data_IF_218495877858
#
_entry.id   IF_218495877858
#
_cell.length_a   1.000
_cell.length_b   1.000
_cell.length_c   1.000
_cell.angle_alpha   90.00
_cell.angle_beta   90.00
_cell.angle_gamma   90.00
#
_symmetry.space_group_name_H-M   'P 1'
#
loop_
_entity.id
_entity.type
_entity.pdbx_description
1 polymer ?
#
# COMPACT_ATOMS: atom_id res chain seq x y z
N UNK A 1 0.23 -8.83 47.98
CA UNK A 1 -0.71 -8.32 46.79
C UNK A 1 0.22 -6.49 46.00
N UNK A 2 0.09 -5.74 47.29
CA UNK A 2 0.74 -4.43 46.89
C UNK A 2 2.20 -3.93 45.78
N UNK A 3 2.98 -4.95 46.55
CA UNK A 3 4.66 -5.15 45.88
C UNK A 3 4.45 -5.51 44.47
N UNK A 4 3.32 -6.60 44.52
CA UNK A 4 3.47 -7.06 43.08
C UNK A 4 2.69 -6.42 42.18
N UNK A 5 1.83 -5.41 42.31
CA UNK A 5 1.15 -4.83 41.35
C UNK A 5 2.37 -3.25 41.12
N UNK A 6 3.06 -3.09 41.96
CA UNK A 6 4.38 -1.94 41.39
C UNK A 6 5.24 -2.54 40.23
N UNK A 7 5.69 -3.96 40.81
CA UNK A 7 6.02 -4.40 39.68
C UNK A 7 5.67 -4.67 38.50
N UNK A 8 4.75 -5.07 38.13
CA UNK A 8 3.78 -5.01 36.91
C UNK A 8 3.66 -3.49 35.80
N UNK A 9 3.28 -2.53 36.73
CA UNK A 9 3.20 -1.44 36.60
C UNK A 9 4.51 -1.02 35.85
N UNK A 10 5.84 -0.90 36.73
CA UNK A 10 7.34 -0.83 36.50
C UNK A 10 7.58 -1.50 35.11
N UNK A 11 7.12 -3.05 34.58
CA UNK A 11 7.43 -3.63 33.54
C UNK A 11 6.61 -2.90 32.30
N UNK A 12 5.35 -2.20 32.47
CA UNK A 12 4.32 -1.81 31.65
C UNK A 12 4.43 -0.27 31.27
N UNK A 13 5.56 0.39 32.05
CA UNK A 13 6.15 1.65 31.78
C UNK A 13 6.90 2.12 30.33
N UNK A 14 8.01 0.88 30.55
CA UNK A 14 9.22 1.24 29.39
C UNK A 14 8.76 0.83 28.52
N UNK A 15 7.96 0.01 28.07
CA UNK A 15 6.77 -0.57 26.54
C UNK A 15 6.33 0.61 26.33
N UNK A 16 5.39 0.89 27.03
CA UNK A 16 4.57 2.18 26.19
C UNK A 16 5.67 3.51 25.89
N UNK A 17 6.84 3.73 26.91
CA UNK A 17 7.60 4.84 26.23
C UNK A 17 8.54 4.23 25.14
N UNK A 18 8.82 3.36 25.18
CA UNK A 18 9.53 2.70 23.40
C UNK A 18 8.64 3.06 22.34
N UNK A 19 7.31 2.72 22.71
CA UNK A 19 6.09 2.62 21.33
C UNK A 19 6.18 4.30 21.27
N UNK A 20 5.65 5.17 22.30
CA UNK A 20 5.44 6.68 22.06
C UNK A 20 7.07 7.35 21.43
N UNK A 21 8.17 6.89 21.95
CA UNK A 21 9.57 7.02 21.09
C UNK A 21 9.66 6.95 19.76
N UNK A 22 9.23 6.02 19.52
CA UNK A 22 9.18 5.53 17.59
C UNK A 22 8.54 5.87 16.57
N UNK A 23 7.25 6.81 17.18
CA UNK A 23 6.32 7.08 16.70
C UNK A 23 6.67 8.31 16.30
N UNK A 24 6.87 9.13 17.41
CA UNK A 24 7.75 11.30 17.31
C UNK A 24 8.91 10.69 16.17
N UNK A 25 9.48 10.06 16.96
CA UNK A 25 10.94 9.93 16.03
C UNK A 25 10.58 9.54 14.57
N UNK A 26 9.83 8.91 14.09
CA UNK A 26 10.08 8.68 12.45
C UNK A 26 9.38 10.04 11.41
N UNK A 27 8.00 10.92 12.18
CA UNK A 27 8.03 12.08 12.12
C UNK A 27 8.88 12.91 11.57
N UNK A 28 9.30 13.34 12.37
CA UNK A 28 10.88 14.14 12.52
C UNK A 28 12.38 13.61 12.62
N UNK A 29 12.22 12.85 11.53
CA UNK A 29 12.99 11.79 10.34
C UNK A 29 12.73 12.06 9.51
N UNK A 30 11.45 12.36 8.92
CA UNK A 30 11.42 12.61 7.42
C UNK A 30 10.55 13.82 7.19
N UNK A 31 10.72 15.05 8.45
CA UNK A 31 10.04 16.38 8.07
C UNK A 31 10.92 17.21 7.15
N UNK A 32 11.77 16.74 6.95
CA UNK A 32 12.99 17.41 5.60
C UNK A 32 12.72 17.00 4.41
N UNK A 33 11.61 15.90 4.11
CA UNK A 33 11.34 15.35 2.87
C UNK A 33 10.82 16.51 1.78
N UNK A 34 10.48 17.61 1.96
CA UNK A 34 9.84 18.32 0.69
C UNK A 34 11.03 19.32 0.85
N UNK A 35 12.01 19.35 1.36
CA UNK A 35 13.50 19.91 0.75
C UNK A 35 14.34 19.11 0.22
N UNK A 36 13.94 17.60 0.42
CA UNK A 36 15.64 17.16 -0.17
C UNK A 36 14.70 16.46 -1.30
N UNK A 37 16.40 15.92 -2.39
CA UNK A 37 15.47 15.52 -3.28
C UNK A 37 15.30 13.75 -3.26
N UNK A 38 14.53 13.94 -4.17
CA UNK A 38 14.08 12.15 -3.86
C UNK A 38 14.75 12.09 -5.11
N UNK A 39 15.68 11.06 -5.39
CA UNK A 39 16.15 9.73 -6.50
C UNK A 39 14.68 8.70 -6.98
N UNK A 40 14.32 8.48 -7.89
CA UNK A 40 13.67 7.69 -8.46
C UNK A 40 14.54 6.78 -9.28
N UNK A 41 14.82 5.26 -8.61
CA UNK A 41 15.75 4.85 -9.00
C UNK A 41 15.00 3.78 -9.91
N UNK A 42 15.96 3.55 -11.42
CA UNK A 42 15.35 3.04 -12.45
C UNK A 42 15.25 1.34 -12.60
N UNK A 43 14.85 0.14 -12.58
CA UNK A 43 14.83 -0.76 -12.93
C UNK A 43 15.80 -1.37 -13.70
N UNK A 44 16.31 -0.76 -15.16
CA UNK A 44 16.45 -1.44 -16.23
C UNK A 44 15.53 -2.05 -17.06
N UNK A 45 14.36 -2.53 -16.60
CA UNK A 45 13.33 -2.72 -17.50
C UNK A 45 12.76 -1.44 -18.50
N UNK A 46 13.32 -1.35 -19.49
CA UNK A 46 12.82 0.09 -20.39
C UNK A 46 11.25 -0.08 -20.79
N UNK A 47 10.37 -0.53 -20.27
CA UNK A 47 8.94 -0.54 -20.85
C UNK A 47 8.45 0.01 -18.98
N UNK A 48 8.76 -0.69 -18.14
CA UNK A 48 8.90 -0.17 -17.00
C UNK A 48 8.95 0.88 -16.54
N UNK A 49 10.13 1.47 -16.92
CA UNK A 49 10.69 2.56 -16.80
C UNK A 49 10.38 3.64 -17.51
N UNK A 50 9.98 3.10 -18.53
CA UNK A 50 9.08 4.27 -19.53
C UNK A 50 8.12 4.57 -18.98
N UNK A 51 7.04 4.24 -18.66
CA UNK A 51 5.97 4.66 -17.81
C UNK A 51 6.41 5.20 -16.63
N UNK A 52 6.82 4.52 -15.62
CA UNK A 52 7.43 5.28 -14.67
C UNK A 52 7.82 6.68 -14.49
N UNK A 53 8.62 6.93 -15.36
CA UNK A 53 9.45 8.38 -15.66
C UNK A 53 7.74 9.46 -16.24
N UNK A 54 7.44 8.98 -17.07
CA UNK A 54 5.85 9.42 -17.58
C UNK A 54 5.00 10.35 -16.64
N UNK A 55 4.62 9.22 -15.77
CA UNK A 55 3.80 9.17 -14.58
C UNK A 55 5.00 9.53 -13.13
N UNK A 56 5.90 9.67 -12.95
CA UNK A 56 6.63 10.77 -11.92
C UNK A 56 6.65 12.40 -12.49
N UNK A 57 6.71 12.32 -13.74
CA UNK A 57 6.99 13.15 -14.37
C UNK A 57 5.63 14.17 -14.32
N UNK A 58 4.93 13.14 -15.01
CA UNK A 58 2.88 14.16 -14.29
C UNK A 58 2.42 14.10 -13.11
N UNK A 59 2.86 13.70 -12.47
CA UNK A 59 2.80 13.32 -11.12
C UNK A 59 3.09 13.79 -9.85
N UNK A 60 4.18 13.48 -9.92
CA UNK A 60 5.40 14.12 -8.66
C UNK A 60 5.45 15.52 -8.01
N UNK A 61 5.23 15.79 -7.04
CA UNK A 61 4.60 17.30 -6.79
C UNK A 61 5.38 17.39 -5.64
N UNK A 62 5.59 16.71 -4.80
CA UNK A 62 5.74 16.89 -2.71
C UNK A 62 7.46 17.27 -2.62
N UNK A 63 7.89 17.36 -3.45
CA UNK A 63 9.71 17.39 -3.41
C UNK A 63 10.43 17.14 -4.61
N UNK A 64 11.60 17.71 -4.92
CA UNK A 64 12.32 17.75 -5.87
C UNK A 64 12.96 16.28 -6.24
N UNK A 65 12.76 16.04 -7.70
CA UNK A 65 13.28 14.51 -7.70
C UNK A 65 13.92 14.75 -9.00
N UNK A 66 15.00 13.34 -9.40
CA UNK A 66 15.78 12.90 -10.17
C UNK A 66 15.90 11.80 -10.65
N UNK A 67 16.21 10.70 -12.01
CA UNK A 67 16.16 9.93 -12.10
C UNK A 67 17.17 9.07 -11.53
N UNK A 68 17.46 8.17 -11.44
CA UNK A 68 19.08 7.62 -10.97
C UNK A 68 18.82 6.00 -11.52
N UNK A 69 20.16 5.72 -11.61
CA UNK A 69 20.51 4.30 -12.04
C UNK A 69 20.41 3.61 -10.99
N UNK A 70 20.57 1.88 -10.47
CA UNK A 70 20.85 1.08 -9.39
C UNK A 70 22.20 1.44 -8.93
N UNK A 71 23.25 1.68 -10.04
CA UNK A 71 24.45 1.85 -9.48
C UNK A 71 24.83 3.03 -9.30
N UNK A 72 23.90 4.40 -9.09
CA UNK A 72 24.34 5.09 -8.70
C UNK A 72 23.48 5.62 -7.24
N UNK A 73 22.15 4.64 -7.29
CA UNK A 73 21.18 4.20 -5.78
C UNK A 73 22.71 4.12 -4.74
N UNK A 74 23.32 2.76 -5.42
CA UNK A 74 24.44 2.51 -4.63
C UNK A 74 25.77 3.46 -3.90
N UNK A 75 25.96 4.19 -4.70
CA UNK A 75 27.02 5.33 -4.56
C UNK A 75 26.02 6.49 -3.84
N UNK A 76 24.94 6.42 -3.61
CA UNK A 76 24.33 7.73 -2.96
C UNK A 76 23.81 7.38 -1.89
N UNK A 77 22.99 5.89 -1.63
CA UNK A 77 21.80 5.97 -0.50
C UNK A 77 23.11 5.86 0.99
N UNK A 78 24.09 5.96 1.30
CA UNK A 78 24.62 6.22 2.61
C UNK A 78 24.15 7.83 2.97
N UNK A 79 23.84 8.93 1.84
CA UNK A 79 23.83 10.39 2.00
C UNK A 79 22.92 10.50 2.35
N UNK A 80 22.28 11.17 3.64
CA UNK A 80 20.80 11.82 4.35
C UNK A 80 19.81 13.08 3.38
N UNK A 81 20.92 13.69 2.91
CA UNK A 81 20.34 14.81 1.45
C UNK A 81 19.29 14.02 0.82
N UNK A 82 19.28 12.53 0.46
CA UNK A 82 18.31 12.09 -0.72
C UNK A 82 17.47 11.26 0.17
N UNK A 83 16.15 11.15 -0.77
CA UNK A 83 15.14 10.18 -0.31
C UNK A 83 14.86 9.12 -1.86
N UNK A 84 15.12 7.89 -1.58
CA UNK A 84 14.99 7.09 -2.85
C UNK A 84 13.61 6.44 -2.67
N UNK A 85 12.71 6.54 -4.38
CA UNK A 85 11.97 5.53 -4.81
C UNK A 85 11.97 4.81 -5.54
N UNK A 86 12.21 3.15 -5.14
CA UNK A 86 12.90 1.98 -5.41
C UNK A 86 12.12 1.23 -5.37
N UNK A 87 11.87 0.11 -6.69
CA UNK A 87 10.91 -0.82 -6.38
C UNK A 87 11.77 -1.93 -6.08
N UNK A 88 11.04 -2.27 -5.21
CA UNK A 88 12.01 -3.57 -4.54
C UNK A 88 11.33 -5.09 -4.29
N UNK A 89 11.75 -6.15 -4.37
CA UNK A 89 11.65 -7.37 -3.71
C UNK A 89 11.11 -7.77 -2.32
N UNK A 90 10.33 -7.93 -1.59
CA UNK A 90 9.76 -8.88 -0.50
C UNK A 90 9.50 -10.43 -0.35
N UNK A 91 10.63 -10.66 0.80
CA UNK A 91 10.55 -12.18 0.99
C UNK A 91 10.40 -12.19 2.53
N UNK A 92 9.24 -12.98 2.93
CA UNK A 92 8.62 -12.83 4.29
C UNK A 92 9.38 -14.48 4.74
N UNK A 93 9.21 -14.99 5.98
CA UNK A 93 9.84 -15.98 6.62
C UNK A 93 9.71 -16.89 6.15
N UNK A 94 8.13 -17.26 5.56
CA UNK A 94 7.69 -18.18 4.81
C UNK A 94 7.77 -18.83 3.68
N UNK A 95 8.86 -17.61 2.92
CA UNK A 95 8.64 -17.80 1.49
C UNK A 95 10.22 -18.05 1.30
N UNK A 96 10.55 -19.07 -0.16
CA UNK A 96 11.53 -19.55 -0.29
C UNK A 96 12.45 -18.28 -1.19
N UNK A 97 11.38 -17.69 -1.89
CA UNK A 97 11.75 -17.06 -2.49
C UNK A 97 10.95 -15.46 -2.19
N UNK A 98 11.48 -14.11 -2.86
CA UNK A 98 10.40 -12.93 -2.44
C UNK A 98 9.27 -12.97 -3.58
N UNK A 99 8.22 -13.10 -2.82
CA UNK A 99 7.35 -13.37 -3.62
C UNK A 99 5.79 -11.95 -4.21
N UNK A 100 6.67 -11.05 -3.38
CA UNK A 100 6.04 -9.50 -3.88
C UNK A 100 6.96 -8.56 -4.54
N UNK A 101 6.61 -8.12 -5.22
CA UNK A 101 7.33 -6.15 -6.03
C UNK A 101 6.54 -5.27 -5.11
N UNK A 102 7.22 -4.57 -4.64
CA UNK A 102 6.82 -3.12 -4.01
C UNK A 102 7.76 -2.10 -4.33
N UNK A 103 6.52 -0.71 -4.52
CA UNK A 103 7.61 0.45 -4.81
C UNK A 103 7.27 1.04 -3.20
N UNK A 104 8.75 1.18 -3.06
CA UNK A 104 8.92 1.86 -1.52
C UNK A 104 9.77 3.14 -1.54
N UNK A 105 9.34 4.07 -0.84
CA UNK A 105 10.17 5.23 -0.75
C UNK A 105 10.89 4.60 0.72
N UNK A 106 12.17 5.16 0.41
CA UNK A 106 13.21 5.08 1.83
C UNK A 106 14.22 6.53 1.75
N UNK A 107 14.19 6.77 3.12
CA UNK A 107 15.41 8.17 3.24
C UNK A 107 16.97 7.10 3.49
N UNK A 108 17.72 8.00 2.46
CA UNK A 108 19.34 7.71 2.82
C UNK A 108 19.49 8.31 3.87
N UNK A 109 20.91 7.44 4.36
CA UNK A 109 21.68 7.76 5.49
C UNK A 109 22.51 6.92 5.90
N UNK A 110 23.58 6.73 6.78
CA UNK A 110 24.33 6.07 6.69
C UNK A 110 24.19 4.21 7.54
N UNK A 111 22.50 4.03 7.81
CA UNK A 111 22.32 2.64 7.97
C UNK A 111 21.94 2.22 6.49
N UNK A 112 21.67 2.60 5.34
CA UNK A 112 21.93 2.29 3.93
C UNK A 112 23.14 1.20 3.77
N UNK A 113 24.38 1.98 4.47
CA UNK A 113 25.35 1.10 4.21
C UNK A 113 25.25 -0.18 4.40
N UNK A 114 24.43 -1.09 5.31
CA UNK A 114 24.59 -2.35 5.93
C UNK A 114 23.23 -2.95 5.01
N UNK A 115 22.84 -2.23 4.74
CA UNK A 115 21.26 -2.94 3.54
C UNK A 115 20.21 -1.46 3.31
N UNK A 116 19.33 -2.23 2.30
CA UNK A 116 18.36 -1.46 1.90
C UNK A 116 17.54 -1.37 2.87
N UNK A 117 17.43 -2.87 3.97
CA UNK A 117 16.36 -3.21 4.95
C UNK A 117 16.76 -2.26 6.22
N UNK A 118 17.92 -1.88 6.18
CA UNK A 118 18.05 -1.23 7.68
C UNK A 118 18.04 0.65 7.32
N UNK A 119 17.74 1.02 6.00
CA UNK A 119 16.87 2.00 5.61
C UNK A 119 15.68 2.48 6.42
N UNK A 120 15.66 3.79 6.28
CA UNK A 120 14.12 4.40 7.31
C UNK A 120 13.31 4.10 6.22
N UNK A 121 12.23 3.08 5.97
CA UNK A 121 11.42 3.08 5.41
C UNK A 121 9.79 4.43 5.77
N UNK A 122 9.90 4.88 4.43
CA UNK A 122 8.66 5.68 4.07
C UNK A 122 7.35 4.79 4.26
N UNK A 123 7.04 4.42 3.46
CA UNK A 123 6.17 3.57 3.05
C UNK A 123 6.61 2.37 1.79
N UNK A 124 6.02 1.02 2.17
CA UNK A 124 6.15 0.19 0.77
C UNK A 124 4.64 -0.15 0.46
N UNK A 125 4.68 -0.15 -1.15
CA UNK A 125 3.24 -0.26 -1.63
C UNK A 125 3.30 -1.63 -2.70
N UNK A 126 2.51 -2.88 -2.32
CA UNK A 126 2.77 -3.80 -2.69
C UNK A 126 2.27 -3.33 -4.17
N UNK A 127 2.59 -3.92 -5.45
CA UNK A 127 2.85 -3.32 -6.21
C UNK A 127 2.09 -4.62 -7.56
N UNK A 128 3.23 -5.81 -7.21
CA UNK A 128 3.22 -6.83 -8.66
C UNK A 128 3.42 -8.30 -7.92
N UNK A 129 3.24 -9.34 -8.45
CA UNK A 129 4.15 -10.72 -8.06
C UNK A 129 6.06 -10.25 -8.30
N UNK A 130 6.98 -10.78 -7.46
CA UNK A 130 7.67 -10.87 -7.80
C UNK A 130 8.37 -11.28 -8.79
N UNK A 131 7.74 -12.74 -9.11
CA UNK A 131 8.35 -13.77 -9.88
C UNK A 131 7.53 -13.80 -11.62
N UNK A 132 6.66 -13.51 -11.67
CA UNK A 132 5.53 -13.10 -13.27
C UNK A 132 4.83 -11.96 -12.75
N UNK A 133 5.25 -10.50 -12.66
CA UNK A 133 4.28 -9.82 -13.04
C UNK A 133 3.42 -9.26 -14.10
N UNK A 134 2.34 -9.39 -13.71
CA UNK A 134 1.39 -9.63 -14.90
C UNK A 134 0.88 -8.38 -16.31
N UNK A 135 1.94 -7.10 -15.63
CA UNK A 135 1.61 -6.00 -16.05
C UNK A 135 0.81 -4.98 -15.82
N UNK A 136 -0.02 -5.37 -15.06
CA UNK A 136 -1.68 -5.04 -14.46
C UNK A 136 -0.88 -3.42 -13.29
N UNK A 137 0.41 -3.38 -12.88
CA UNK A 137 0.76 -2.58 -12.17
C UNK A 137 1.27 -0.85 -12.72
N UNK A 138 1.83 -1.55 -14.54
CA UNK A 138 1.85 -0.65 -14.98
C UNK A 138 0.59 0.43 -15.40
N UNK A 139 -0.53 -0.61 -15.62
CA UNK A 139 -2.33 0.35 -15.87
C UNK A 139 -2.33 0.98 -14.43
N UNK A 140 -2.03 0.90 -13.22
CA UNK A 140 -2.09 1.32 -11.72
C UNK A 140 -0.73 2.12 -11.42
N UNK A 141 0.18 2.76 -12.24
CA UNK A 141 1.50 3.01 -11.90
C UNK A 141 0.93 4.86 -10.99
N UNK A 142 0.35 4.92 -11.83
CA UNK A 142 -0.58 6.51 -11.93
C UNK A 142 -1.03 6.85 -10.15
N UNK A 143 -1.99 5.54 -9.93
CA UNK A 143 -2.79 5.35 -8.82
C UNK A 143 -1.29 5.27 -7.59
N UNK A 144 -0.69 4.00 -7.76
CA UNK A 144 0.78 3.96 -6.58
C UNK A 144 1.32 5.14 -6.30
N UNK A 145 2.15 5.95 -7.31
CA UNK A 145 2.92 7.23 -7.23
C UNK A 145 2.13 8.38 -6.05
N UNK A 146 0.07 8.58 -6.42
CA UNK A 146 -0.49 9.28 -5.93
C UNK A 146 -0.56 8.93 -4.87
N UNK A 147 -0.79 7.78 -4.00
CA UNK A 147 -0.89 7.03 -2.95
C UNK A 147 0.39 7.13 -2.14
N UNK A 148 1.41 6.71 -2.65
CA UNK A 148 2.73 6.98 -1.82
C UNK A 148 2.89 8.54 -1.26
N UNK A 149 2.08 9.68 -2.60
CA UNK A 149 2.82 11.07 -2.17
C UNK A 149 2.03 11.54 -0.88
N UNK A 150 0.54 11.34 -1.22
CA UNK A 150 -0.58 11.27 -0.05
C UNK A 150 -0.04 10.61 1.32
N UNK A 151 0.15 9.44 1.39
CA UNK A 151 0.64 8.67 2.51
C UNK A 151 2.01 9.52 2.95
N UNK A 152 2.89 9.87 2.35
CA UNK A 152 4.00 10.63 2.77
C UNK A 152 4.01 12.25 3.23
N UNK A 153 3.16 13.05 2.39
CA UNK A 153 2.51 14.16 3.13
C UNK A 153 1.24 13.78 4.02
N UNK A 154 0.61 13.10 4.54
CA UNK A 154 -0.07 12.48 5.72
C UNK A 154 0.85 11.97 6.93
N UNK A 155 1.76 11.82 6.60
CA UNK A 155 3.03 11.07 7.81
C UNK A 155 3.95 12.25 8.28
N UNK A 156 3.90 13.25 7.35
CA UNK A 156 4.61 14.22 7.53
C UNK A 156 4.03 15.29 8.57
N UNK A 157 2.82 15.34 8.92
CA UNK A 157 1.33 15.95 9.00
C UNK A 157 1.01 15.27 10.33
N UNK A 158 1.00 14.26 10.95
CA UNK A 158 0.52 12.98 11.59
C UNK A 158 1.00 12.07 11.71
N UNK A 159 1.87 12.00 13.47
CA UNK A 159 2.23 10.89 13.79
C UNK A 159 1.84 9.78 13.64
N UNK A 160 0.67 9.51 14.21
CA UNK A 160 -0.16 8.21 13.67
C UNK A 160 -0.45 7.97 12.78
N UNK A 161 -0.96 8.83 11.38
CA UNK A 161 -0.41 7.88 9.92
C UNK A 161 1.04 7.61 9.63
N UNK A 162 2.13 7.95 9.56
CA UNK A 162 3.15 7.27 10.17
C UNK A 162 3.40 6.25 10.85
N UNK A 163 3.19 5.37 11.59
CA UNK A 163 2.83 4.24 12.50
C UNK A 163 1.85 4.06 12.15
N UNK A 164 0.75 3.58 11.95
CA UNK A 164 -0.69 2.77 11.34
C UNK A 164 -0.20 2.53 9.75
N UNK A 165 0.56 3.04 9.46
CA UNK A 165 0.60 2.82 7.32
C UNK A 165 -0.42 2.60 6.80
N UNK A 166 -0.62 2.37 5.28
CA UNK A 166 -1.52 2.41 4.61
C UNK A 166 -3.03 1.66 4.92
N UNK A 167 -3.00 0.69 5.94
CA UNK A 167 -4.19 0.15 6.73
C UNK A 167 -5.00 1.43 7.17
N UNK A 168 -4.44 2.52 7.85
CA UNK A 168 -5.19 3.00 8.23
C UNK A 168 -6.37 4.13 7.43
N UNK A 169 -6.57 3.78 5.80
CA UNK A 169 -7.04 4.83 5.17
C UNK A 169 -8.21 4.04 5.19
N UNK A 170 -8.56 2.38 5.24
CA UNK A 170 -9.85 1.94 5.27
C UNK A 170 -10.92 2.25 6.50
N UNK A 171 -10.32 3.37 7.22
CA UNK A 171 -10.93 4.25 7.65
C UNK A 171 -12.24 5.18 7.12
N UNK A 172 -11.66 5.58 5.91
CA UNK A 172 -12.33 6.74 4.81
C UNK A 172 -13.01 5.71 3.92
N UNK A 173 -13.12 4.45 4.17
CA UNK A 173 -14.37 3.31 3.23
C UNK A 173 -15.36 4.09 3.38
N UNK A 174 -15.68 4.77 4.18
CA UNK A 174 -17.33 5.41 4.55
C UNK A 174 -17.86 6.57 3.71
N UNK A 175 -16.71 7.39 2.71
CA UNK A 175 -16.62 7.77 1.61
C UNK A 175 -17.12 7.80 0.97
N UNK A 176 -16.93 6.42 0.00
CA UNK A 176 -17.64 5.47 -1.04
C UNK A 176 -18.84 5.40 -1.16
N UNK A 177 -19.00 5.89 -0.19
CA UNK A 177 -21.05 5.64 0.54
C UNK A 177 -21.90 5.58 -1.27
N UNK A 178 -21.40 6.73 -1.93
CA UNK A 178 -22.42 7.36 -2.84
C UNK A 178 -21.35 7.12 -4.48
N UNK A 179 -20.43 6.66 -4.16
CA UNK A 179 -19.30 5.71 -5.27
C UNK A 179 -20.12 4.57 -5.77
N UNK A 180 -19.90 4.06 -6.95
CA UNK A 180 -20.30 3.15 -7.76
C UNK A 180 -18.28 2.22 -7.20
N UNK A 181 -18.28 0.92 -6.33
CA UNK A 181 -17.13 -0.18 -6.50
C UNK A 181 -17.11 -1.07 -7.04
N UNK A 182 -16.23 -1.29 -8.10
CA UNK A 182 -16.09 -2.37 -9.14
C UNK A 182 -15.09 -3.17 -8.70
N UNK A 183 -15.38 -4.39 -8.87
CA UNK A 183 -14.65 -5.69 -8.48
C UNK A 183 -13.75 -6.26 -9.56
N UNK A 184 -12.85 -6.44 -10.02
CA UNK A 184 -12.43 -7.36 -11.04
C UNK A 184 -12.68 -8.61 -10.64
N UNK A 185 -13.00 -9.64 -11.35
CA UNK A 185 -13.74 -10.94 -11.23
C UNK A 185 -12.57 -11.84 -10.31
N UNK A 186 -11.26 -11.59 -10.85
CA UNK A 186 -9.53 -12.16 -10.78
C UNK A 186 -9.53 -11.60 -9.40
N UNK A 187 -10.05 -10.28 -8.82
CA UNK A 187 -9.50 -9.75 -7.46
C UNK A 187 -10.03 -9.72 -6.09
N UNK A 188 -11.68 -11.14 -6.77
CA UNK A 188 -12.13 -11.63 -5.41
C UNK A 188 -11.92 -13.44 -4.92
N UNK A 189 -11.76 -13.65 -3.62
CA UNK A 189 -11.15 -14.75 -3.45
C UNK A 189 -11.87 -16.09 -4.14
N UNK A 190 -11.25 -16.84 -5.06
CA UNK A 190 -12.13 -18.36 -5.65
C UNK A 190 -12.65 -19.45 -4.83
N UNK A 191 -12.57 -19.36 -3.89
CA UNK A 191 -13.63 -19.88 -3.05
C UNK A 191 -14.49 -18.94 -2.34
N UNK A 192 -15.38 -17.75 -2.52
CA UNK A 192 -16.57 -16.97 -2.32
C UNK A 192 -17.67 -17.95 -3.00
N UNK A 193 -18.40 -17.97 -2.13
CA UNK A 193 -20.11 -18.60 -2.38
C UNK A 193 -20.87 -17.42 -3.01
N UNK A 194 -21.60 -18.49 -4.40
CA UNK A 194 -22.22 -17.41 -4.54
C UNK A 194 -23.56 -16.73 -3.41
N UNK A 195 -23.94 -17.41 -2.67
CA UNK A 195 -24.89 -16.46 -1.78
C UNK A 195 -24.11 -15.43 -0.80
N UNK A 196 -22.91 -15.63 -0.78
CA UNK A 196 -21.83 -14.27 -0.61
C UNK A 196 -21.46 -13.28 -1.45
N UNK A 197 -21.64 -13.43 -2.76
CA UNK A 197 -21.93 -12.41 -3.85
C UNK A 197 -23.05 -12.18 -3.51
N UNK A 198 -24.08 -12.45 -4.00
CA UNK A 198 -25.34 -12.23 -3.94
C UNK A 198 -25.88 -11.35 -2.97
N UNK A 199 -24.59 -11.42 -1.79
CA UNK A 199 -25.75 -10.77 0.09
C UNK A 199 -24.75 -9.17 -0.04
N UNK A 200 -23.61 -9.37 -0.72
CA UNK A 200 -23.06 -8.53 -0.48
C UNK A 200 -22.43 -7.46 -2.11
N UNK A 201 -22.61 -8.01 -3.02
CA UNK A 201 -22.77 -7.10 -4.15
C UNK A 201 -23.79 -6.54 -4.64
N UNK A 202 -23.84 -5.63 -3.84
CA UNK A 202 -25.49 -4.99 -3.85
C UNK A 202 -25.07 -3.11 -3.51
N UNK A 203 -26.12 -2.73 -4.00
CA UNK A 203 -26.14 -1.34 -3.94
C UNK A 203 -25.09 -0.29 -4.82
N UNK A 204 -24.98 -0.39 -5.70
CA UNK A 204 -23.50 0.22 -6.41
C UNK A 204 -22.21 -0.61 -6.31
N UNK A 205 -22.05 -2.12 -5.91
CA UNK A 205 -21.00 -2.79 -6.00
C UNK A 205 -20.70 -3.90 -7.18
N UNK A 206 -20.19 -3.73 -7.70
CA UNK A 206 -20.43 -4.69 -9.06
C UNK A 206 -18.90 -5.38 -9.17
N UNK A 207 -19.35 -6.87 -10.12
CA UNK A 207 -18.13 -7.06 -10.84
C UNK A 207 -18.31 -7.16 -12.28
N UNK A 208 -16.55 -7.06 -12.69
CA UNK A 208 -16.46 -6.89 -13.92
C UNK A 208 -15.05 -7.87 -14.30
N UNK A 209 -15.11 -7.89 -15.98
CA UNK A 209 -13.90 -8.37 -15.79
C UNK A 209 -12.15 -7.76 -15.83
N UNK A 210 -11.33 -7.81 -15.48
CA UNK A 210 -10.45 -7.44 -15.53
C UNK A 210 -10.29 -6.06 -16.02
N UNK A 211 -10.01 -6.46 -16.96
CA UNK A 211 -10.00 -5.28 -18.51
C UNK A 211 -10.58 -4.35 -18.62
N UNK A 212 -12.27 -4.80 -18.04
CA UNK A 212 -13.44 -3.26 -17.78
C UNK A 212 -13.23 -3.06 -16.62
N UNK A 213 -12.67 -3.55 -15.35
CA UNK A 213 -11.95 -2.71 -14.28
C UNK A 213 -11.24 -1.59 -14.48
N UNK A 214 -10.25 -2.32 -15.15
CA UNK A 214 -8.89 -1.58 -15.33
C UNK A 214 -8.65 -0.45 -16.06
N UNK A 215 -10.01 -0.73 -17.12
CA UNK A 215 -10.49 0.30 -18.00
C UNK A 215 -10.96 1.76 -17.21
N UNK A 216 -11.61 1.58 -16.47
CA UNK A 216 -12.38 2.40 -15.35
C UNK A 216 -11.13 3.42 -14.37
N UNK A 217 -10.28 2.92 -14.61
CA UNK A 217 -9.10 3.76 -13.96
C UNK A 217 -8.38 4.27 -15.32
N UNK A 218 -7.86 3.54 -16.08
CA UNK A 218 -7.21 4.53 -17.46
C UNK A 218 -8.61 5.61 -17.91
N UNK A 219 -9.76 5.25 -17.81
CA UNK A 219 -10.17 6.37 -18.23
C UNK A 219 -10.80 7.57 -17.46
N UNK A 220 -10.41 7.47 -15.86
CA UNK A 220 -10.44 8.45 -15.38
C UNK A 220 -11.91 8.16 -15.03
N UNK A 221 -12.80 6.81 -15.00
CA UNK A 221 -13.98 7.25 -14.86
C UNK A 221 -14.82 8.11 -14.01
N UNK A 222 -16.05 8.74 -13.50
CA UNK A 222 -16.46 9.73 -12.42
C UNK A 222 -17.02 9.14 -11.74
N UNK A 223 -17.01 9.28 -9.87
CA UNK A 223 -17.44 8.79 -9.39
C UNK A 223 -17.50 6.91 -9.01
N UNK A 224 -16.52 6.29 -9.54
CA UNK A 224 -16.06 5.29 -9.59
C UNK A 224 -14.83 4.92 -8.35
N UNK A 225 -14.68 3.54 -8.18
CA UNK A 225 -13.80 2.94 -7.14
C UNK A 225 -13.43 1.55 -7.12
N UNK A 226 -12.56 1.58 -8.12
CA UNK A 226 -11.66 -0.14 -8.48
C UNK A 226 -10.96 -0.90 -7.49
N UNK A 227 -11.04 -2.20 -7.55
CA UNK A 227 -10.43 -3.15 -6.54
C UNK A 227 -8.87 -3.30 -7.47
N UNK A 228 -7.70 -3.12 -6.23
CA UNK A 228 -6.16 -4.07 -6.83
C UNK A 228 -6.11 -5.05 -6.17
N UNK A 229 -5.70 -6.03 -6.14
CA UNK A 229 -4.87 -7.13 -5.95
C UNK A 229 -3.21 -7.38 -5.99
N UNK A 230 -2.85 -7.05 -5.14
CA UNK A 230 -1.16 -7.99 -4.97
C UNK A 230 -0.86 -9.56 -4.35
N UNK A 231 -0.43 -10.07 -4.96
CA UNK A 231 -0.45 -11.12 -4.30
C UNK A 231 0.62 -12.18 -5.40
N UNK A 232 1.77 -13.33 -4.77
CA UNK A 232 2.65 -13.78 -5.27
C UNK A 232 1.91 -14.81 -6.80
N UNK A 233 2.81 -15.25 -7.43
CA UNK A 233 1.71 -15.92 -8.83
C UNK A 233 1.61 -17.13 -8.09
N UNK A 234 2.47 -17.82 -7.47
CA UNK A 234 2.33 -18.99 -7.05
C UNK A 234 2.11 -19.07 -5.72
N UNK A 235 0.64 -18.20 -5.52
CA UNK A 235 0.39 -18.28 -4.25
C UNK A 235 0.32 -19.22 -2.98
N UNK A 236 0.42 -19.48 -2.17
CA UNK A 236 0.26 -20.63 -1.01
C UNK A 236 -0.33 -20.46 0.39
N UNK A 237 -0.59 -21.36 1.21
CA UNK A 237 -0.91 -21.04 2.35
C UNK A 237 0.08 -20.56 2.95
N UNK A 238 -0.04 -19.55 3.87
CA UNK A 238 0.95 -18.37 4.47
C UNK A 238 1.27 -17.58 3.69
N UNK A 239 1.70 -17.25 2.11
CA UNK A 239 1.64 -16.16 1.76
C UNK A 239 0.53 -15.02 2.07
N UNK A 240 1.45 -13.67 1.70
CA UNK A 240 0.01 -12.53 1.84
C UNK A 240 -0.25 -12.28 0.38
N UNK A 241 -1.45 -11.77 0.78
CA UNK A 241 -2.50 -11.20 -0.18
C UNK A 241 -2.60 -9.58 0.24
N UNK A 242 -2.32 -8.55 -0.55
CA UNK A 242 -2.95 -7.40 -0.36
C UNK A 242 -3.81 -7.03 -0.83
N UNK A 243 -4.49 -6.03 -0.23
CA UNK A 243 -6.09 -5.90 -1.10
C UNK A 243 -6.49 -4.37 -0.76
N UNK A 244 -6.63 -3.20 -2.57
CA UNK A 244 -6.92 -1.96 -2.46
C UNK A 244 -8.58 -1.54 -2.71
N UNK A 245 -8.75 -1.10 -2.69
CA UNK A 245 -10.09 0.02 -3.42
C UNK A 245 -9.34 1.36 -3.40
N UNK A 246 -9.16 1.73 -5.10
CA UNK A 246 -8.87 3.10 -5.26
C UNK A 246 -10.01 3.41 -6.71
N UNK A 247 -9.82 5.03 -6.21
CA UNK A 247 -10.75 5.96 -6.75
C UNK A 247 -9.76 6.17 -8.28
N UNK A 248 -10.84 6.12 -9.52
CA UNK A 248 -10.68 6.07 -10.73
C UNK A 248 -10.26 7.46 -11.13
N UNK A 249 -10.61 8.64 -10.20
CA UNK A 249 -10.07 10.07 -10.61
C UNK A 249 -9.33 10.52 -9.76
N UNK A 250 -9.14 10.37 -9.19
CA UNK A 250 -7.93 11.19 -7.61
C UNK A 250 -7.41 10.29 -7.27
N UNK A 251 -7.32 8.77 -8.05
CA UNK A 251 -6.37 7.71 -7.14
C UNK A 251 -6.40 7.59 -5.88
N UNK A 252 -7.42 8.32 -4.67
CA UNK A 252 -6.99 8.04 -3.68
C UNK A 252 -7.40 6.88 -3.28
N UNK A 253 -6.59 6.08 -2.04
CA UNK A 253 -6.45 5.00 -1.38
C UNK A 253 -7.85 5.08 -0.36
N UNK A 254 -8.92 4.21 -0.41
CA UNK A 254 -10.27 4.19 0.15
C UNK A 254 -10.47 3.17 0.92
N UNK A 255 -9.44 1.84 0.92
CA UNK A 255 -9.16 0.43 1.35
C UNK A 255 -7.83 -0.27 1.23
N UNK A 256 -7.37 -0.60 2.16
CA UNK A 256 -5.82 -1.11 2.09
C UNK A 256 -6.20 -2.77 3.47
N UNK A 257 -5.91 -3.68 2.77
CA UNK A 257 -5.87 -4.79 4.00
C UNK A 257 -4.98 -5.75 3.57
N UNK A 258 -4.18 -6.15 4.03
CA UNK A 258 -3.08 -7.18 3.92
C UNK A 258 -4.01 -8.71 4.83
N UNK A 259 -3.80 -10.41 4.53
CA UNK A 259 -4.12 -10.85 4.72
C UNK A 259 -3.47 -12.22 4.40
N UNK A 260 -3.47 -13.33 5.20
CA UNK A 260 -2.36 -14.35 4.95
C UNK A 260 -3.49 -15.72 4.43
N UNK A 261 -2.64 -15.88 2.91
CA UNK A 261 -3.76 -17.20 2.48
C UNK A 261 -3.41 -18.64 3.32
N UNK A 262 -4.73 -18.76 3.55
CA UNK A 262 -4.69 -20.28 4.41
C UNK A 262 -5.80 -20.98 3.52
N UNK A 263 -6.29 -22.19 4.37
CA UNK A 263 -7.15 -23.38 4.32
C UNK A 263 -8.87 -22.40 3.93
N UNK A 264 -8.84 -21.75 4.22
CA UNK A 264 -10.13 -20.64 5.01
C UNK A 264 -10.32 -19.32 3.77
N UNK A 265 -9.36 -18.77 3.67
CA UNK A 265 -9.26 -17.53 2.61
C UNK A 265 -7.91 -17.63 1.84
N UNK A 266 -8.20 -17.91 0.32
CA UNK A 266 -7.65 -17.77 -0.91
C UNK A 266 -7.27 -16.55 -1.07
N UNK A 267 -6.31 -16.27 -2.20
CA UNK A 267 -6.05 -14.79 -2.63
C UNK A 267 -6.97 -13.93 -2.74
N UNK A 268 -7.36 -12.49 -2.91
CA UNK A 268 -7.90 -11.53 -3.22
C UNK A 268 -9.32 -10.98 -2.18
N UNK A 269 -9.69 -10.36 -2.33
CA UNK A 269 -11.67 -9.89 -1.43
C UNK A 269 -11.94 -11.23 -1.40
N UNK A 270 -12.10 -11.31 0.30
CA UNK A 270 -12.73 -12.80 1.12
C UNK A 270 -14.41 -11.83 1.15
N UNK A 271 -15.50 -12.56 1.81
CA UNK A 271 -16.54 -12.38 2.02
C UNK A 271 -16.27 -11.41 3.12
N UNK A 272 -15.19 -11.60 4.22
CA UNK A 272 -15.26 -10.46 5.06
C UNK A 272 -15.23 -8.88 4.75
N UNK A 273 -14.61 -9.17 3.88
CA UNK A 273 -13.99 -7.78 3.14
C UNK A 273 -15.43 -7.08 2.42
N UNK A 274 -15.90 -8.06 1.87
CA UNK A 274 -17.17 -7.38 0.83
C UNK A 274 -18.10 -7.12 2.16
N UNK A 275 -18.42 -7.98 3.22
CA UNK A 275 -19.13 -8.00 4.29
C UNK A 275 -19.00 -6.42 4.64
N UNK A 276 -18.02 -5.64 4.92
CA UNK A 276 -17.62 -4.26 5.33
C UNK A 276 -17.32 -3.53 4.64
N UNK A 277 -17.36 -3.56 3.25
CA UNK A 277 -17.40 -2.43 2.67
C UNK A 277 -19.35 -2.53 2.18
N UNK A 278 -19.91 -3.71 2.16
CA UNK A 278 -21.53 -3.57 1.64
C UNK A 278 -21.78 -2.70 3.26
N UNK A 279 -21.25 -2.82 4.43
CA UNK A 279 -21.83 -2.14 5.85
C UNK A 279 -22.01 -0.71 5.80
N UNK A 280 -20.86 -0.09 4.87
CA UNK A 280 -20.88 1.37 4.74
C UNK A 280 -21.79 1.91 4.14
N UNK A 281 -22.71 1.14 3.23
CA UNK A 281 -23.77 1.61 2.48
C UNK A 281 -25.01 1.11 2.69
N UNK A 282 -25.35 0.46 3.78
CA UNK A 282 -26.64 0.46 4.14
C UNK A 282 -27.08 1.77 4.73
N UNK A 283 -28.04 2.10 4.66
CA UNK A 283 -28.67 3.13 4.73
C UNK A 283 -28.86 3.66 6.92
N UNK A 284 -28.66 4.67 7.31
CA UNK A 284 -28.40 4.42 8.68
C UNK A 284 -30.40 4.53 8.55
N UNK A 285 -30.77 3.45 9.51
CA UNK A 285 -31.91 3.83 9.63
C UNK A 285 -32.34 4.86 10.26
N UNK A 286 -32.92 5.95 9.98
CA UNK A 286 -33.45 7.38 11.07
C UNK A 286 -34.33 6.42 12.32
N UNK A 287 -33.86 6.66 13.30
CA UNK A 287 -33.92 6.24 14.49
C UNK A 287 -34.86 7.47 14.98
#
# INVERSE_FOLDING_TARGET
MKRFLTLLAAIILPLAVHAQAQITTKKIKISDFPEKTTKVVLTGNALYDAVLKDEIAARWRIAPYEFCTLQEFNELKGKDNYYFLITTKGQYKTESEPGLQFLTLVKGGKAAEEGIDEMLEIVSLPIASAEDPSGRELTFLSAFITILQQYTLDSIDNDLNAYIGLTNYTKDLGATREMNIVFAEEDLDPRMTQEAKDMYLVNGVEVKSMDEADRLLTTTAPNMVVSYVAVPTDAKNGSYCYKMLIDTQTHRLYFFRKHRISSKYGAGFADYDLRSISMTRKEKKRK
#
